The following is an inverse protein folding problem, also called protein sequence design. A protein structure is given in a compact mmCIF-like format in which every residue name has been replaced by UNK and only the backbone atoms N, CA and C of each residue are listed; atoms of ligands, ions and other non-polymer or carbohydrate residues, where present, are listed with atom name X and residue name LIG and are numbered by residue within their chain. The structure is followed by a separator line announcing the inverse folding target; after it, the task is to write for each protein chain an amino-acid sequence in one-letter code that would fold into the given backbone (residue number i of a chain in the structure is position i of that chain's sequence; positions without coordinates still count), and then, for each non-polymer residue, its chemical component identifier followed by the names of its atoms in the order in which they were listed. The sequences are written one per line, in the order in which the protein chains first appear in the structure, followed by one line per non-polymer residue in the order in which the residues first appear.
data_IF_134206241198
#
_entry.id   IF_134206241198
#
_cell.length_a   1.000
_cell.length_b   1.000
_cell.length_c   1.000
_cell.angle_alpha   90.00
_cell.angle_beta   90.00
_cell.angle_gamma   90.00
#
_symmetry.space_group_name_H-M   'P 1'
#
loop_
_entity.id
_entity.type
_entity.pdbx_description
1 polymer ?
#
# COMPACT_ATOMS: atom_id res chain seq x y z
N UNK A 1 5.82 17.85 29.08
CA UNK A 1 5.18 16.91 29.42
C UNK A 1 4.83 16.04 28.63
N UNK A 2 6.30 14.77 28.71
CA UNK A 2 6.55 13.69 27.71
C UNK A 2 6.30 11.86 27.79
N UNK A 3 5.41 12.26 28.49
CA UNK A 3 4.89 10.83 29.12
C UNK A 3 3.20 10.64 28.50
N UNK A 4 2.65 11.01 28.97
CA UNK A 4 0.84 11.28 28.40
C UNK A 4 0.66 11.22 27.03
N UNK A 5 1.56 11.78 25.99
CA UNK A 5 0.80 11.49 24.61
C UNK A 5 1.33 10.49 23.89
N UNK A 6 2.88 9.80 24.36
CA UNK A 6 3.30 8.54 24.09
C UNK A 6 2.02 7.72 24.08
N UNK A 7 1.66 7.08 25.77
CA UNK A 7 1.01 6.33 26.07
C UNK A 7 -0.58 6.16 25.51
N UNK A 8 -0.94 7.45 25.18
CA UNK A 8 -2.56 7.53 24.51
C UNK A 8 -1.83 7.15 22.76
N UNK A 9 -0.54 7.55 22.53
CA UNK A 9 -0.34 7.41 20.44
C UNK A 9 -0.50 5.29 21.42
N UNK A 10 0.13 4.78 22.20
CA UNK A 10 0.16 3.40 22.26
C UNK A 10 -0.76 2.96 22.73
N UNK A 11 -2.05 3.27 23.00
CA UNK A 11 -3.78 3.37 23.30
C UNK A 11 -4.56 2.64 22.15
N UNK A 12 -4.01 4.40 21.47
CA UNK A 12 -4.80 4.40 20.04
C UNK A 12 -4.33 3.41 18.97
N UNK A 13 -2.92 3.26 19.12
CA UNK A 13 -2.51 1.93 18.17
C UNK A 13 -3.08 0.58 18.43
N UNK A 14 -3.21 0.09 19.61
CA UNK A 14 -3.86 -1.25 20.43
C UNK A 14 -5.28 -1.54 19.87
N UNK A 15 -5.97 -0.40 19.45
CA UNK A 15 -7.34 -0.22 19.38
C UNK A 15 -7.54 -0.49 17.82
N UNK A 16 -6.87 0.32 16.90
CA UNK A 16 -6.56 0.31 15.76
C UNK A 16 -6.19 -1.21 15.14
N UNK A 17 -5.21 -1.65 15.52
CA UNK A 17 -4.37 -3.17 15.55
C UNK A 17 -5.69 -4.15 15.88
N UNK A 18 -6.63 -3.64 16.53
CA UNK A 18 -7.65 -4.98 16.79
C UNK A 18 -8.99 -5.00 15.62
N UNK A 19 -8.85 -3.39 15.17
CA UNK A 19 -10.03 -3.15 14.22
C UNK A 19 -9.53 -3.72 13.26
N UNK A 20 -8.26 -3.50 12.55
CA UNK A 20 -7.43 -3.87 11.11
C UNK A 20 -5.98 -4.14 11.47
N UNK A 21 -6.27 -5.52 11.69
CA UNK A 21 -4.46 -6.47 11.79
C UNK A 21 -3.40 -5.96 10.80
N UNK A 22 -2.30 -5.43 11.01
CA UNK A 22 -1.10 -5.06 10.30
C UNK A 22 -0.87 -4.08 9.08
N UNK A 23 -2.41 -3.63 9.11
CA UNK A 23 -2.86 -2.14 8.46
C UNK A 23 -2.30 -0.71 8.56
N UNK A 24 -1.84 -0.75 10.16
CA UNK A 24 -1.63 0.57 10.90
C UNK A 24 -0.38 0.33 11.91
N UNK A 25 0.80 0.79 11.57
CA UNK A 25 2.16 0.94 12.23
C UNK A 25 2.23 1.81 13.48
N UNK A 26 2.78 1.67 14.49
CA UNK A 26 2.79 2.83 15.80
C UNK A 26 3.88 4.15 15.08
N UNK A 27 4.47 4.02 14.13
CA UNK A 27 5.29 4.76 13.03
C UNK A 27 4.01 5.95 12.48
N UNK A 28 3.29 4.98 12.34
CA UNK A 28 2.51 5.79 11.47
C UNK A 28 1.56 6.91 12.21
N UNK A 29 1.31 6.79 13.47
CA UNK A 29 0.11 7.71 14.17
C UNK A 29 1.35 8.96 14.57
N UNK A 30 2.80 8.82 13.98
CA UNK A 30 3.38 10.32 14.61
C UNK A 30 3.87 10.69 13.55
N UNK A 31 3.75 10.08 12.28
CA UNK A 31 4.10 10.02 10.82
C UNK A 31 2.79 10.91 9.91
N UNK A 32 1.66 10.14 10.48
CA UNK A 32 0.47 11.29 10.34
C UNK A 32 -0.55 11.69 11.54
N UNK A 33 -0.11 12.73 12.25
CA UNK A 33 -0.75 12.71 13.33
C UNK A 33 -2.13 13.23 13.43
N UNK A 34 -3.06 13.09 12.70
CA UNK A 34 -4.42 13.41 12.27
C UNK A 34 -4.88 12.66 11.17
N UNK A 35 -6.32 12.31 11.85
CA UNK A 35 -7.31 11.54 11.36
C UNK A 35 -7.51 11.06 9.53
N UNK A 36 -7.42 12.88 9.17
CA UNK A 36 -7.67 12.92 8.05
C UNK A 36 -5.95 12.33 7.10
N UNK A 37 -5.01 12.81 7.64
CA UNK A 37 -3.74 12.04 6.94
C UNK A 37 -3.61 10.41 7.21
N UNK A 38 -4.19 10.05 8.43
CA UNK A 38 -3.81 8.95 8.31
C UNK A 38 -4.79 7.90 7.29
N UNK A 39 -5.69 8.45 7.37
CA UNK A 39 -6.93 8.03 6.38
C UNK A 39 -6.69 8.12 4.91
N UNK A 40 -6.03 8.94 4.39
CA UNK A 40 -5.61 9.29 3.15
C UNK A 40 -4.29 8.19 2.93
N UNK A 41 -3.57 7.73 4.21
CA UNK A 41 -2.39 7.23 3.70
C UNK A 41 -2.93 5.33 3.96
N UNK A 42 -3.91 5.13 4.63
CA UNK A 42 -4.70 3.93 4.65
C UNK A 42 -5.12 3.62 2.82
N UNK A 43 -6.07 4.47 2.40
CA UNK A 43 -6.59 4.59 1.44
C UNK A 43 -6.04 4.57 0.44
N UNK A 44 -4.38 5.01 0.34
CA UNK A 44 -3.74 5.03 -0.50
C UNK A 44 -2.71 3.81 -0.87
N UNK A 45 -2.57 3.12 0.45
CA UNK A 45 -1.99 1.61 0.47
C UNK A 45 -2.90 0.65 0.05
N UNK A 46 -4.52 0.91 -0.13
CA UNK A 46 -5.30 0.03 0.06
C UNK A 46 -5.43 0.01 -1.82
N UNK A 47 -4.98 0.91 -2.18
CA UNK A 47 -4.82 0.97 -4.16
C UNK A 47 -3.57 0.19 -4.47
N UNK A 48 -2.51 -0.53 -3.82
CA UNK A 48 -1.81 -1.11 -4.50
C UNK A 48 -0.96 -1.97 -3.38
N UNK A 49 -0.72 -2.14 -2.41
CA UNK A 49 -0.41 -3.61 -1.95
C UNK A 49 -1.15 -4.14 -0.78
N UNK A 50 -2.23 -4.76 -1.43
CA UNK A 50 -2.41 -5.84 -0.84
C UNK A 50 -1.23 -7.18 -1.08
N UNK A 51 -1.39 -7.92 -0.27
CA UNK A 51 0.08 -8.75 -0.23
C UNK A 51 0.45 -9.24 -1.64
N UNK A 52 0.58 -8.44 -2.60
CA UNK A 52 1.56 -8.76 -4.21
C UNK A 52 2.71 -9.37 -3.28
N UNK A 53 2.68 -10.87 -3.29
CA UNK A 53 3.99 -11.57 -3.74
C UNK A 53 4.92 -10.86 -5.03
N UNK A 54 6.33 -11.56 -4.78
CA UNK A 54 7.28 -10.92 -5.41
C UNK A 54 6.84 -11.46 -6.77
N UNK A 55 6.35 -13.09 -6.89
CA UNK A 55 6.00 -13.65 -7.96
C UNK A 55 4.71 -13.17 -8.43
N UNK A 56 3.57 -12.86 -8.26
CA UNK A 56 2.50 -11.71 -9.01
C UNK A 56 2.88 -10.34 -9.79
N UNK A 57 3.77 -10.09 -9.07
CA UNK A 57 4.11 -8.78 -9.31
C UNK A 57 5.66 -8.71 -10.63
N UNK A 58 6.34 -10.13 -10.79
CA UNK A 58 6.85 -10.52 -11.40
C UNK A 58 6.10 -11.09 -12.85
N UNK A 59 5.05 -11.94 -12.48
CA UNK A 59 3.87 -12.08 -13.38
C UNK A 59 3.24 -11.04 -14.52
N UNK A 60 2.77 -10.00 -13.79
CA UNK A 60 2.38 -8.94 -14.22
C UNK A 60 3.34 -8.01 -15.31
N UNK A 61 4.65 -8.17 -14.65
CA UNK A 61 5.64 -7.41 -15.57
C UNK A 61 5.74 -8.33 -17.00
N UNK A 62 5.83 -9.46 -16.73
CA UNK A 62 5.86 -10.73 -17.76
C UNK A 62 4.64 -10.60 -18.58
N UNK A 63 3.45 -10.76 -18.34
CA UNK A 63 2.61 -10.52 -19.71
C UNK A 63 2.50 -9.07 -19.97
N UNK A 64 2.60 -8.08 -18.98
CA UNK A 64 2.79 -6.48 -19.92
C UNK A 64 4.03 -6.53 -20.90
N UNK A 65 4.93 -6.91 -20.73
CA UNK A 65 6.01 -6.82 -21.91
C UNK A 65 5.71 -8.20 -22.59
N UNK A 66 4.96 -9.24 -22.92
CA UNK A 66 4.61 -9.99 -24.33
C UNK A 66 3.02 -9.41 -24.50
N UNK A 67 2.28 -8.44 -23.85
CA UNK A 67 1.33 -7.85 -24.64
C UNK A 67 1.67 -6.52 -25.45
N UNK A 68 2.93 -5.53 -24.95
CA UNK A 68 3.75 -4.93 -25.65
C UNK A 68 4.10 -5.25 -27.08
N UNK A 69 4.63 -6.63 -27.14
CA UNK A 69 5.60 -7.31 -28.06
C UNK A 69 4.52 -8.00 -29.10
N UNK A 70 3.34 -8.31 -28.52
CA UNK A 70 2.35 -8.75 -29.48
C UNK A 70 1.85 -7.34 -30.26
N UNK A 71 1.43 -5.93 -29.27
CA UNK A 71 1.23 -5.22 -30.31
C UNK A 71 2.22 -4.68 -31.48
N UNK A 72 3.87 -4.56 -30.88
CA UNK A 72 4.54 -4.26 -31.76
C UNK A 72 4.83 -5.30 -33.19
N UNK A 73 4.13 -6.40 -33.13
CA UNK A 73 4.48 -7.51 -34.39
C UNK A 73 2.91 -7.15 -35.04
N UNK A 74 1.81 -6.81 -34.78
CA UNK A 74 0.87 -7.02 -35.34
C UNK A 74 0.62 -5.34 -36.18
N UNK A 75 1.76 -4.23 -36.05
CA UNK A 75 1.90 -3.34 -36.87
C UNK A 75 2.65 -2.68 -37.84
N UNK A 76 3.59 -3.85 -38.20
CA UNK A 76 4.62 -4.36 -39.02
C UNK A 76 3.83 -5.05 -40.07
N UNK A 77 2.72 -5.46 -39.50
CA UNK A 77 2.67 -6.94 -41.15
C UNK A 77 1.38 -6.15 -42.15
N UNK A 78 1.17 -5.27 -41.58
CA UNK A 78 -0.12 -4.52 -42.63
C UNK A 78 0.66 -3.49 -43.22
N UNK A 79 1.03 -3.99 -44.73
CA UNK A 79 1.20 -3.08 -45.95
C UNK A 79 2.46 -2.27 -46.26
#
# INVERSE_FOLDING_TARGET
EIGGHSLLAVRVHSRISGLVPGKVSLVDLFRFPTVRALAGHLGAAGSGAEEETIEEARDRATSRREALRNRGARRRGGR
#
